data_IF_244772427353
#
_entry.id   IF_244772427353
#
_cell.length_a   1.000
_cell.length_b   1.000
_cell.length_c   1.000
_cell.angle_alpha   90.00
_cell.angle_beta   90.00
_cell.angle_gamma   90.00
#
_symmetry.space_group_name_H-M   'P 1'
#
loop_
_entity.id
_entity.type
_entity.pdbx_description
1 polymer ?
#
# COMPACT_ATOMS: atom_id res chain seq x y z
N UNK A 1 -18.70 23.00 2.04
CA UNK A 1 -17.46 23.27 2.21
C UNK A 1 -17.31 24.69 2.31
N UNK A 2 -16.15 24.80 3.32
CA UNK A 2 -15.82 26.00 3.93
C UNK A 2 -14.86 26.18 3.22
N UNK A 3 -14.26 25.61 2.66
CA UNK A 3 -12.61 24.99 1.51
C UNK A 3 -11.32 25.19 2.50
N UNK A 4 -11.71 25.22 3.92
CA UNK A 4 -10.72 24.69 4.72
C UNK A 4 -10.17 23.25 4.87
N UNK A 5 -9.04 23.02 4.12
CA UNK A 5 -8.27 22.02 4.44
C UNK A 5 -8.45 21.38 6.25
N UNK A 6 -8.69 20.50 6.38
CA UNK A 6 -8.62 20.18 7.86
C UNK A 6 -7.28 20.19 8.76
N UNK A 7 -6.76 20.31 9.94
CA UNK A 7 -5.53 20.34 10.31
C UNK A 7 -4.80 18.70 9.97
N UNK A 8 -5.75 17.80 10.54
CA UNK A 8 -4.73 16.52 10.21
C UNK A 8 -4.90 16.00 9.08
N UNK A 9 -5.30 16.35 7.61
CA UNK A 9 -4.56 16.52 6.72
C UNK A 9 -3.28 17.38 6.26
N UNK A 10 -3.52 18.64 6.53
CA UNK A 10 -2.05 19.89 6.93
C UNK A 10 -0.59 19.07 7.56
N UNK A 11 -1.27 18.30 8.61
CA UNK A 11 -0.43 17.44 9.12
C UNK A 11 0.31 16.41 8.61
N UNK A 12 -0.71 15.48 7.84
CA UNK A 12 -0.32 14.51 7.04
C UNK A 12 0.56 14.87 5.70
N UNK A 13 0.01 16.10 4.99
CA UNK A 13 1.22 16.71 3.91
C UNK A 13 2.35 16.70 4.55
N UNK A 14 2.97 17.62 5.53
CA UNK A 14 4.20 17.75 6.49
C UNK A 14 4.64 16.46 6.53
N UNK A 15 4.09 15.25 7.01
CA UNK A 15 4.73 14.37 7.98
C UNK A 15 5.36 13.46 6.08
N UNK A 16 4.29 13.84 4.75
CA UNK A 16 4.81 13.42 3.57
C UNK A 16 6.33 14.07 3.17
N UNK A 17 6.05 15.48 3.14
CA UNK A 17 7.25 16.32 2.92
C UNK A 17 8.70 15.57 3.74
N UNK A 18 8.42 15.53 5.32
CA UNK A 18 9.24 14.83 6.07
C UNK A 18 10.27 13.67 5.56
N UNK A 19 9.15 12.63 5.62
CA UNK A 19 9.53 11.26 4.58
C UNK A 19 10.34 11.46 3.44
N UNK A 20 9.76 11.90 2.21
CA UNK A 20 10.47 12.52 1.23
C UNK A 20 12.09 12.69 1.61
N UNK A 21 12.04 13.85 2.39
CA UNK A 21 13.45 14.85 2.64
C UNK A 21 14.69 13.20 3.23
N UNK A 22 14.16 12.34 4.26
CA UNK A 22 14.54 11.42 4.72
C UNK A 22 15.03 10.11 3.42
N UNK A 23 13.80 10.29 2.88
CA UNK A 23 13.93 9.15 1.50
C UNK A 23 15.28 9.70 0.77
N UNK A 24 15.54 10.78 0.72
CA UNK A 24 16.31 11.51 -0.32
C UNK A 24 17.83 11.15 0.11
N UNK A 25 17.75 11.31 1.83
CA UNK A 25 19.16 11.65 2.51
C UNK A 25 19.49 10.14 2.49
N UNK A 26 18.79 9.06 2.46
CA UNK A 26 19.02 7.17 2.26
C UNK A 26 19.20 7.19 0.93
N UNK A 27 19.29 7.48 -0.12
CA UNK A 27 19.47 7.88 -1.72
C UNK A 27 20.44 8.50 -2.10
N UNK A 28 20.93 9.23 -1.26
CA UNK A 28 22.04 10.20 -1.19
C UNK A 28 23.54 9.26 -0.77
N UNK A 29 23.09 8.25 0.07
CA UNK A 29 24.20 7.33 0.55
C UNK A 29 23.78 6.01 -0.39
N UNK A 30 23.20 6.07 -1.40
CA UNK A 30 23.22 4.58 -2.41
C UNK A 30 22.60 3.66 -1.34
N UNK A 31 21.64 4.19 -0.29
CA UNK A 31 20.67 2.78 0.33
C UNK A 31 19.57 3.36 -0.50
N UNK A 32 18.70 1.85 -0.04
CA UNK A 32 17.49 1.68 -1.30
C UNK A 32 16.31 2.09 -0.13
N UNK A 33 15.02 2.37 -1.13
CA UNK A 33 13.91 2.35 -0.19
C UNK A 33 12.99 1.57 -0.74
N UNK A 34 11.85 1.17 0.63
CA UNK A 34 10.94 0.39 0.30
C UNK A 34 9.79 0.33 1.09
N UNK A 35 8.28 0.84 1.26
CA UNK A 35 7.31 1.05 1.88
C UNK A 35 5.87 0.24 1.08
N UNK A 36 5.32 -0.20 1.97
CA UNK A 36 3.99 -0.80 1.95
C UNK A 36 2.87 0.53 1.98
N UNK A 37 1.91 0.42 1.07
CA UNK A 37 0.92 1.20 0.75
C UNK A 37 -0.22 0.91 0.62
N UNK A 38 -1.61 1.07 0.96
CA UNK A 38 -2.73 0.54 0.70
C UNK A 38 -2.70 0.88 -0.88
N UNK A 39 -3.43 -0.19 -1.60
CA UNK A 39 -3.94 0.21 -3.33
C UNK A 39 -4.34 1.36 -3.05
N UNK A 40 -4.87 1.80 -4.85
CA UNK A 40 -5.44 2.72 -5.06
C UNK A 40 -6.88 2.33 -5.20
N UNK A 41 -7.71 3.19 -5.11
CA UNK A 41 -9.06 3.16 -5.59
C UNK A 41 -10.14 3.24 -6.50
N UNK A 42 -8.98 4.71 -7.46
CA UNK A 42 -9.49 4.36 -8.35
C UNK A 42 -8.22 5.09 -9.66
N UNK A 43 -8.39 5.22 -11.26
CA UNK A 43 -7.38 5.30 -12.16
C UNK A 43 -6.20 4.14 -12.51
N UNK A 44 -5.56 4.13 -13.43
CA UNK A 44 -5.39 3.12 -14.15
C UNK A 44 -4.05 2.27 -13.46
N UNK A 45 -3.51 2.89 -12.21
CA UNK A 45 -2.70 2.19 -10.94
C UNK A 45 -3.24 1.58 -10.19
N UNK A 46 -4.36 1.64 -10.45
CA UNK A 46 -5.28 0.95 -8.97
C UNK A 46 -5.30 -1.09 -9.34
N UNK A 47 -5.31 -1.63 -8.77
CA UNK A 47 -5.63 -3.12 -8.40
C UNK A 47 -6.96 -3.40 -9.12
N UNK A 48 -7.46 -4.03 -10.56
CA UNK A 48 -8.41 -4.09 -11.38
C UNK A 48 -9.70 -4.31 -10.22
N UNK A 49 -9.60 -5.38 -9.02
CA UNK A 49 -10.42 -6.14 -8.02
C UNK A 49 -11.13 -4.73 -7.39
N UNK A 50 -9.88 -3.70 -6.55
CA UNK A 50 -10.36 -2.75 -5.37
C UNK A 50 -10.59 -2.01 -5.92
N UNK A 51 -11.16 -1.45 -7.25
CA UNK A 51 -11.55 0.05 -8.16
C UNK A 51 -12.90 -0.30 -7.42
N UNK A 52 -13.58 0.93 -6.87
CA UNK A 52 -14.45 1.64 -6.05
C UNK A 52 -15.14 2.12 -6.91
N UNK A 53 -16.56 1.99 -6.89
CA UNK A 53 -17.68 2.57 -7.68
C UNK A 53 -17.36 4.19 -7.11
N UNK A 54 -18.02 5.28 -7.59
CA UNK A 54 -17.74 6.38 -6.84
C UNK A 54 -16.69 7.19 -6.48
N UNK A 55 -15.62 6.60 -6.53
CA UNK A 55 -13.90 6.95 -5.45
C UNK A 55 -13.37 7.61 -6.87
N UNK A 56 -14.25 8.42 -8.20
CA UNK A 56 -13.47 9.16 -8.78
C UNK A 56 -12.56 10.92 -8.47
N UNK A 57 -13.16 10.89 -6.89
CA UNK A 57 -12.51 11.98 -6.17
C UNK A 57 -11.71 11.83 -5.51
N UNK A 58 -11.15 9.95 -4.91
CA UNK A 58 -10.00 9.42 -4.41
C UNK A 58 -8.62 10.26 -4.80
N UNK A 59 -7.74 10.33 -3.40
CA UNK A 59 -6.19 11.16 -4.05
C UNK A 59 -5.80 9.46 -3.25
N UNK A 60 -4.40 9.52 -3.92
CA UNK A 60 -3.49 8.49 -3.22
C UNK A 60 -2.47 9.28 -2.22
N UNK A 61 -1.87 8.91 -1.23
CA UNK A 61 -1.02 9.46 -0.68
C UNK A 61 0.92 9.02 -1.31
N UNK A 62 0.92 8.75 -2.53
CA UNK A 62 2.00 8.51 -3.58
C UNK A 62 1.21 9.77 -4.60
N UNK A 63 0.08 10.34 -4.35
CA UNK A 63 0.16 11.45 -5.28
C UNK A 63 0.52 12.69 -4.95
N UNK A 64 0.59 12.75 -3.80
CA UNK A 64 1.47 14.07 -3.01
C UNK A 64 2.54 14.57 -3.77
N UNK A 65 2.72 15.91 -4.33
CA UNK A 65 3.73 16.53 -5.23
C UNK A 65 4.96 15.71 -4.88
N UNK A 66 5.37 15.76 -3.47
CA UNK A 66 6.88 15.38 -3.48
C UNK A 66 6.80 14.01 -3.42
N UNK A 67 5.91 12.98 -3.25
CA UNK A 67 6.36 11.67 -3.83
C UNK A 67 6.72 11.58 -5.35
N UNK A 68 5.81 12.22 -5.99
CA UNK A 68 5.58 12.37 -7.35
C UNK A 68 7.50 12.40 -7.67
N UNK A 69 7.79 13.67 -6.93
CA UNK A 69 9.15 14.09 -8.15
C UNK A 69 10.38 13.06 -7.21
N UNK A 70 10.03 12.73 -6.02
CA UNK A 70 10.74 12.01 -5.56
C UNK A 70 10.76 10.79 -6.69
N UNK A 71 9.81 9.85 -7.08
CA UNK A 71 9.70 8.67 -7.55
C UNK A 71 10.09 8.75 -9.26
N UNK A 72 9.55 9.92 -10.08
CA UNK A 72 10.67 10.54 -10.98
C UNK A 72 12.30 10.60 -10.90
N UNK A 73 12.56 10.94 -9.95
CA UNK A 73 14.52 11.85 -9.95
C UNK A 73 14.70 10.28 -9.81
N UNK A 74 14.36 9.30 -8.61
CA UNK A 74 14.94 7.76 -7.78
C UNK A 74 14.81 6.77 -9.11
N UNK A 75 13.52 7.47 -10.04
CA UNK A 75 13.31 6.14 -10.41
C UNK A 75 12.68 5.07 -9.85
N UNK A 76 11.27 5.22 -8.60
CA UNK A 76 10.74 4.62 -8.03
C UNK A 76 9.23 3.99 -8.34
N UNK A 77 9.30 2.50 -8.28
CA UNK A 77 8.10 1.90 -8.72
C UNK A 77 6.87 1.40 -8.25
N UNK A 78 5.79 1.22 -8.25
CA UNK A 78 4.79 0.82 -7.23
C UNK A 78 4.39 -0.43 -7.79
N UNK A 79 4.54 -1.40 -7.16
CA UNK A 79 4.30 -2.93 -7.64
C UNK A 79 3.37 -3.21 -6.86
N UNK A 80 2.01 -4.03 -7.15
CA UNK A 80 0.97 -4.46 -6.77
C UNK A 80 1.53 -6.13 -6.11
N UNK A 81 0.95 -5.78 -4.67
CA UNK A 81 0.98 -7.06 -4.21
C UNK A 81 -0.55 -7.91 -3.52
N UNK A 82 -0.87 -8.53 -4.00
CA UNK A 82 -2.14 -9.03 -3.95
C UNK A 82 -1.67 -10.24 -2.86
N UNK A 83 -1.98 -10.32 -1.76
CA UNK A 83 -1.73 -11.00 -0.83
C UNK A 83 -3.04 -11.83 -0.62
N UNK A 84 -3.74 -12.45 -1.46
CA UNK A 84 -5.10 -13.03 -1.67
C UNK A 84 -5.53 -13.90 -2.88
N UNK A 85 -4.72 -13.66 -3.75
CA UNK A 85 -4.68 -13.88 -5.24
C UNK A 85 -5.55 -15.32 -5.21
N UNK A 86 -5.73 -16.62 -4.65
CA UNK A 86 -6.12 -17.24 -4.58
C UNK A 86 -8.12 -17.40 -4.16
N UNK A 87 -8.28 -16.53 -3.60
CA UNK A 87 -10.05 -16.13 -3.29
C UNK A 87 -10.45 -16.79 -4.39
N UNK A 88 -11.22 -18.02 -4.38
CA UNK A 88 -12.24 -18.20 -5.11
C UNK A 88 -13.46 -17.19 -5.53
N UNK A 89 -14.12 -16.52 -4.44
CA UNK A 89 -15.06 -15.74 -4.57
C UNK A 89 -14.11 -14.14 -4.12
N UNK A 90 -13.79 -13.13 -4.85
CA UNK A 90 -13.46 -12.30 -4.33
C UNK A 90 -14.07 -11.18 -3.47
N UNK A 91 -15.87 -11.40 -3.67
CA UNK A 91 -16.05 -10.98 -2.43
C UNK A 91 -16.44 -11.05 -1.03
N UNK A 92 -15.93 -12.78 -0.90
CA UNK A 92 -15.78 -13.01 0.12
C UNK A 92 -14.69 -12.96 0.89
N UNK A 93 -13.74 -12.66 0.34
CA UNK A 93 -12.30 -12.52 0.96
C UNK A 93 -12.02 -11.23 1.44
N UNK A 94 -11.58 -10.23 2.54
CA UNK A 94 -11.57 -9.17 2.69
C UNK A 94 -10.06 -8.86 1.89
N UNK A 95 -10.44 -7.69 1.19
CA UNK A 95 -9.71 -6.99 0.52
C UNK A 95 -7.97 -6.84 1.26
N UNK A 96 -6.95 -7.84 0.85
CA UNK A 96 -5.76 -7.61 1.44
C UNK A 96 -4.75 -7.57 0.35
N UNK A 97 -4.64 -6.23 -0.73
CA UNK A 97 -3.54 -5.98 -1.54
C UNK A 97 -3.08 -4.60 -0.94
N UNK A 98 -1.27 -4.44 -1.20
CA UNK A 98 -1.18 -3.11 -0.67
C UNK A 98 -0.22 -2.93 -2.43
N UNK A 99 0.35 -1.70 -2.38
CA UNK A 99 1.51 -1.49 -3.41
C UNK A 99 2.99 -1.52 -2.14
N UNK A 100 3.89 -2.08 -2.79
CA UNK A 100 5.50 -1.64 -2.96
C UNK A 100 6.08 -0.83 -3.10
N UNK A 101 6.22 0.50 -2.79
CA UNK A 101 6.77 1.47 -3.08
C UNK A 101 8.33 1.54 -3.21
N UNK A 102 9.03 0.91 -4.42
CA UNK A 102 10.61 0.91 -3.86
C UNK A 102 11.32 1.45 -4.99
N UNK A 103 12.77 1.49 -4.66
CA UNK A 103 13.45 2.07 -6.12
C UNK A 103 13.63 0.57 -6.46
N UNK A 104 14.31 1.25 -7.59
CA UNK A 104 14.08 0.44 -9.10
C UNK A 104 14.89 -1.09 -9.02
N UNK A 105 16.31 -0.66 -8.30
CA UNK A 105 17.28 -1.73 -7.70
C UNK A 105 16.35 -2.50 -6.80
N UNK A 106 15.90 -2.51 -5.52
CA UNK A 106 14.69 -2.93 -4.99
C UNK A 106 13.67 -4.05 -5.72
N UNK A 107 13.33 -3.66 -6.72
CA UNK A 107 12.00 -4.45 -7.43
C UNK A 107 12.06 -5.64 -7.29
N UNK A 108 13.21 -6.50 -8.04
CA UNK A 108 13.04 -7.86 -8.29
C UNK A 108 13.43 -8.45 -6.58
N UNK A 109 13.77 -8.00 -5.68
CA UNK A 109 14.29 -8.39 -4.05
C UNK A 109 12.40 -8.29 -3.73
N UNK A 110 11.62 -7.60 -3.94
CA UNK A 110 10.53 -7.00 -3.54
C UNK A 110 9.49 -8.30 -4.12
N UNK A 111 10.00 -8.57 -5.59
CA UNK A 111 9.40 -9.22 -6.26
C UNK A 111 9.25 -10.77 -6.27
N UNK A 112 10.82 -11.00 -5.83
CA UNK A 112 10.98 -12.67 -5.41
C UNK A 112 9.84 -12.83 -3.75
N UNK A 113 9.96 -12.11 -3.20
CA UNK A 113 9.73 -12.14 -1.36
C UNK A 113 8.34 -12.06 -1.42
N UNK A 114 8.00 -11.35 -2.52
CA UNK A 114 6.27 -10.72 -2.12
C UNK A 114 5.20 -11.43 -3.49
N UNK A 115 6.27 -11.56 -4.31
CA UNK A 115 5.09 -11.83 -5.44
C UNK A 115 5.51 -13.08 -6.10
N UNK A 116 6.22 -14.18 -5.10
CA UNK A 116 6.83 -15.61 -6.30
C UNK A 116 6.45 -16.60 -5.18
N UNK A 117 6.22 -16.98 -3.86
CA UNK A 117 6.19 -18.31 -2.87
C UNK A 117 4.66 -18.69 -3.09
N UNK A 118 4.70 -19.88 -3.90
CA UNK A 118 3.66 -20.78 -3.62
C UNK A 118 2.80 -20.88 -1.66
N UNK A 119 3.36 -20.73 -0.89
CA UNK A 119 3.79 -21.28 0.20
C UNK A 119 3.00 -20.30 0.93
N UNK A 120 3.06 -18.47 0.43
CA UNK A 120 2.31 -17.78 1.73
C UNK A 120 1.21 -17.68 0.99
N UNK A 121 0.40 -18.39 0.99
CA UNK A 121 -0.95 -18.96 0.95
C UNK A 121 -1.75 -18.31 2.21
N UNK A 122 -2.65 -17.62 2.12
CA UNK A 122 -3.81 -17.10 2.81
C UNK A 122 -4.45 -18.54 2.36
N UNK A 123 -4.72 -19.60 3.51
CA UNK A 123 -5.13 -20.88 3.83
C UNK A 123 -6.82 -21.02 4.08
N UNK A 124 -6.90 -20.04 5.05
CA UNK A 124 -7.53 -19.94 6.25
C UNK A 124 -8.92 -19.70 5.71
N UNK A 125 -10.15 -19.91 6.52
CA UNK A 125 -12.14 -19.11 6.19
C UNK A 125 -12.07 -17.96 5.68
N UNK A 126 -12.94 -17.70 5.04
CA UNK A 126 -13.47 -16.43 5.04
C UNK A 126 -13.83 -15.43 6.41
N UNK A 127 -13.40 -14.34 5.97
CA UNK A 127 -13.48 -13.32 7.52
C UNK A 127 -12.26 -13.56 8.34
N UNK A 128 -11.17 -14.36 7.98
CA UNK A 128 -10.03 -14.58 8.84
C UNK A 128 -9.47 -12.95 8.75
N UNK A 129 -9.46 -12.61 7.60
CA UNK A 129 -8.58 -11.17 7.68
C UNK A 129 -9.68 -10.47 7.78
N UNK A 130 -9.24 -9.15 8.12
CA UNK A 130 -9.73 -8.26 7.74
C UNK A 130 -9.65 -7.08 7.02
N UNK A 131 -10.03 -6.24 6.37
CA UNK A 131 -9.64 -5.19 4.98
C UNK A 131 -8.20 -4.19 5.50
N UNK A 132 -7.06 -4.20 4.83
CA UNK A 132 -6.45 -3.38 5.73
C UNK A 132 -6.86 -2.10 5.23
N UNK A 133 -7.40 -1.52 4.11
CA UNK A 133 -8.43 -0.72 3.90
C UNK A 133 -9.27 -0.94 3.64
N UNK A 134 -10.84 -0.44 3.59
CA UNK A 134 -11.81 -0.91 2.38
C UNK A 134 -13.32 -1.33 2.79
N UNK A 135 -13.94 -1.65 2.38
CA UNK A 135 -15.53 -1.77 2.71
C UNK A 135 -15.93 -2.81 3.73
N UNK A 136 -16.20 -3.35 4.68
CA UNK A 136 -16.91 -4.52 5.31
C UNK A 136 -17.73 -5.18 4.58
N UNK A 137 -18.33 -6.33 4.77
CA UNK A 137 -19.49 -7.00 4.37
C UNK A 137 -20.62 -5.76 4.51
N UNK A 138 -20.77 -5.22 5.66
CA UNK A 138 -21.86 -4.03 6.32
C UNK A 138 -21.68 -2.71 5.81
N UNK A 139 -20.96 -2.81 4.82
CA UNK A 139 -20.80 -1.16 4.33
C UNK A 139 -20.10 -0.31 5.14
N UNK A 140 -18.88 -0.58 6.10
CA UNK A 140 -18.00 0.20 6.54
C UNK A 140 -17.14 0.02 6.02
N UNK A 141 -16.52 1.37 6.20
CA UNK A 141 -14.87 1.54 5.82
C UNK A 141 -14.20 1.27 7.29
N UNK A 142 -13.27 0.16 6.89
CA UNK A 142 -12.42 -0.38 7.53
C UNK A 142 -11.02 0.64 7.13
N UNK A 143 -10.80 1.11 8.21
CA UNK A 143 -8.78 1.43 8.36
C UNK A 143 -7.73 0.98 9.04
N UNK A 144 -6.85 1.41 9.12
CA UNK A 144 -5.50 0.39 9.70
C UNK A 144 -5.62 1.31 11.42
N UNK A 145 -6.34 2.14 11.89
CA UNK A 145 -7.04 2.61 13.23
C UNK A 145 -7.54 1.56 13.72
N UNK A 146 -8.07 0.62 13.22
CA UNK A 146 -9.29 -0.69 13.86
C UNK A 146 -8.66 -1.65 14.48
N UNK A 147 -7.41 -1.68 14.13
CA UNK A 147 -6.57 -2.72 14.99
C UNK A 147 -6.55 -3.83 13.59
N UNK A 148 -6.26 -3.00 12.87
CA UNK A 148 -6.03 -4.54 11.29
C UNK A 148 -5.22 -4.90 10.92
N UNK A 149 -3.79 -4.76 11.51
CA UNK A 149 -2.31 -5.07 11.25
C UNK A 149 -1.79 -5.71 12.44
N UNK A 150 -1.84 -7.36 12.52
CA UNK A 150 -0.99 -7.61 13.13
C UNK A 150 0.01 -8.45 12.08
N UNK A 151 1.57 -7.92 11.33
CA UNK A 151 1.95 -8.83 10.31
C UNK A 151 2.11 -10.34 10.80
N UNK A 152 1.97 -11.00 10.69
CA UNK A 152 2.72 -12.58 11.35
C UNK A 152 4.58 -12.62 11.24
N UNK A 153 4.68 -13.12 12.38
CA UNK A 153 5.87 -13.10 12.39
C UNK A 153 7.11 -13.79 11.06
N UNK A 154 6.26 -14.59 10.53
CA UNK A 154 7.16 -14.97 8.94
C UNK A 154 7.14 -13.16 8.11
N UNK A 155 5.82 -12.80 7.94
CA UNK A 155 5.96 -11.55 6.77
C UNK A 155 6.50 -10.09 7.42
N UNK A 156 6.82 -10.21 8.50
CA UNK A 156 7.82 -9.19 9.61
C UNK A 156 9.34 -9.86 9.30
N UNK A 157 9.70 -10.88 9.06
CA UNK A 157 11.16 -11.36 8.68
C UNK A 157 11.47 -11.13 6.84
N UNK A 158 10.04 -11.37 6.24
CA UNK A 158 10.24 -10.89 5.04
C UNK A 158 10.63 -9.78 4.77
N UNK A 159 9.88 -8.66 5.15
CA UNK A 159 10.06 -7.36 5.16
C UNK A 159 11.57 -6.77 5.56
N UNK A 160 11.75 -7.27 6.98
CA UNK A 160 13.25 -7.44 6.96
C UNK A 160 14.45 -8.11 6.00
N UNK A 161 13.99 -8.76 5.31
CA UNK A 161 14.98 -9.59 4.10
C UNK A 161 15.31 -8.60 3.12
N UNK A 162 14.36 -7.56 2.66
CA UNK A 162 14.54 -6.48 1.68
C UNK A 162 15.17 -5.54 2.31
#
# INVERSE_FOLDING_TARGET
CDGVIPQSVQDSNVESEHTVEIAFAVRKVNGFIMGETPVRRTGPKAHPRHVLKDCSRSVHMLDHPVWVRFADSEGLVELIWDQCRKAKVPADSPIKSSIWFCTHDMAEHVVIEFGKPPDSLCNHPAGTHKALCGVDSSGNYLTSASRCENYSGGTNRSIARC
#
